data_IF_878276584024
#
_entry.id   IF_878276584024
#
_cell.length_a   1.000
_cell.length_b   1.000
_cell.length_c   1.000
_cell.angle_alpha   90.00
_cell.angle_beta   90.00
_cell.angle_gamma   90.00
#
_symmetry.space_group_name_H-M   'P 1'
#
loop_
_entity.id
_entity.type
_entity.pdbx_description
1 polymer ?
#
# COMPACT_ATOMS: atom_id res chain seq x y z
N UNK A 1 -12.65 11.48 -4.40
CA UNK A 1 -12.91 12.45 -3.93
C UNK A 1 -12.24 13.73 -4.98
N UNK A 2 -12.97 15.09 -5.46
CA UNK A 2 -12.65 16.03 -6.10
C UNK A 2 -12.23 17.30 -5.55
N UNK A 3 -11.07 18.14 -5.27
CA UNK A 3 -10.65 19.08 -4.65
C UNK A 3 -12.13 20.25 -4.81
N UNK A 4 -12.41 21.34 -3.82
CA UNK A 4 -12.99 22.19 -3.67
C UNK A 4 -12.60 22.85 -5.08
N UNK A 5 -11.73 23.53 -5.24
CA UNK A 5 -11.54 24.34 -6.07
C UNK A 5 -10.98 23.77 -7.53
N UNK A 6 -11.32 22.90 -8.10
CA UNK A 6 -10.95 21.80 -9.37
C UNK A 6 -11.30 22.89 -10.51
N UNK A 7 -10.67 23.97 -11.24
CA UNK A 7 -10.96 24.10 -12.92
C UNK A 7 -10.68 22.83 -13.83
N UNK A 8 -11.68 22.97 -14.52
CA UNK A 8 -11.69 21.79 -15.58
C UNK A 8 -10.96 22.06 -16.45
N UNK A 9 -9.92 22.97 -16.63
CA UNK A 9 -8.67 23.08 -17.44
C UNK A 9 -7.51 22.64 -16.77
N UNK A 10 -7.65 22.72 -15.47
CA UNK A 10 -6.33 22.37 -14.85
C UNK A 10 -6.26 20.89 -14.60
N UNK A 11 -4.79 20.54 -14.37
CA UNK A 11 -4.70 19.02 -14.40
C UNK A 11 -4.60 18.67 -13.13
N UNK A 12 -4.89 17.61 -12.26
CA UNK A 12 -3.81 17.93 -10.59
C UNK A 12 -3.12 15.99 -10.63
N UNK A 13 -2.21 16.24 -9.79
CA UNK A 13 -1.79 15.08 -9.02
C UNK A 13 -3.01 14.02 -8.30
N UNK A 14 -2.59 13.03 -8.63
CA UNK A 14 -4.12 11.57 -8.09
C UNK A 14 -3.07 11.12 -6.69
N UNK A 15 -4.15 10.68 -5.93
CA UNK A 15 -3.46 9.79 -4.85
C UNK A 15 -4.41 9.12 -4.33
N UNK A 16 -3.97 7.81 -4.89
CA UNK A 16 -4.44 6.48 -4.53
C UNK A 16 -4.47 5.76 -3.37
N UNK A 17 -5.43 6.59 -2.61
CA UNK A 17 -5.67 5.76 -1.04
C UNK A 17 -6.60 4.53 -0.58
N UNK A 18 -5.22 3.93 -0.29
CA UNK A 18 -6.13 2.36 0.17
C UNK A 18 -6.29 2.16 1.19
N UNK A 19 -7.39 1.57 1.55
CA UNK A 19 -7.72 1.14 2.98
C UNK A 19 -6.85 -0.19 3.61
N UNK A 20 -7.00 -0.86 5.11
CA UNK A 20 -6.44 -1.66 5.47
C UNK A 20 -7.45 -3.05 4.38
N UNK A 21 -7.28 -4.27 6.27
CA UNK A 21 -7.42 -5.68 5.39
C UNK A 21 -8.95 -5.82 5.28
N UNK A 22 -9.66 -5.21 6.03
CA UNK A 22 -11.39 -5.76 5.90
C UNK A 22 -11.70 -3.96 5.92
N UNK A 23 -11.26 -3.14 5.82
CA UNK A 23 -11.68 -1.74 5.33
C UNK A 23 -12.15 -1.76 4.50
N UNK A 24 -12.97 -0.21 4.04
CA UNK A 24 -13.59 0.01 3.22
C UNK A 24 -13.32 1.71 2.70
N UNK A 25 -13.71 2.01 1.14
CA UNK A 25 -13.23 3.22 0.54
C UNK A 25 -14.01 4.34 1.67
N UNK A 26 -14.97 4.34 2.14
CA UNK A 26 -15.70 5.09 3.27
C UNK A 26 -14.92 5.31 4.80
N UNK A 27 -13.87 4.65 5.25
CA UNK A 27 -13.63 4.83 6.58
C UNK A 27 -12.33 5.96 6.39
N UNK A 28 -11.83 6.29 4.97
CA UNK A 28 -10.72 6.90 4.87
C UNK A 28 -10.90 8.12 4.03
N UNK A 29 -12.58 8.03 3.59
CA UNK A 29 -13.19 8.96 3.02
C UNK A 29 -14.37 9.88 3.17
N UNK A 30 -15.03 9.61 3.85
CA UNK A 30 -16.39 9.63 4.76
C UNK A 30 -15.99 11.26 5.18
N UNK A 31 -16.96 12.31 4.97
CA UNK A 31 -16.46 13.71 5.30
C UNK A 31 -17.50 13.81 6.63
N UNK A 32 -18.16 12.61 6.87
CA UNK A 32 -19.39 13.10 8.18
C UNK A 32 -18.79 12.31 9.39
N UNK A 33 -17.81 11.60 9.08
CA UNK A 33 -17.21 10.22 10.42
C UNK A 33 -16.08 9.94 10.32
N UNK A 34 -15.43 10.11 11.48
CA UNK A 34 -13.86 9.64 11.35
C UNK A 34 -13.41 8.73 11.94
N UNK A 35 -13.21 7.80 11.15
CA UNK A 35 -12.64 6.42 11.87
C UNK A 35 -11.35 6.31 12.49
N UNK A 36 -11.15 6.15 13.65
CA UNK A 36 -9.52 6.55 14.30
C UNK A 36 -8.49 6.08 13.71
N UNK A 37 -8.31 4.98 13.20
CA UNK A 37 -7.00 4.61 12.16
C UNK A 37 -6.78 5.13 11.06
N UNK A 38 -7.99 6.05 10.17
CA UNK A 38 -7.84 6.48 9.01
C UNK A 38 -7.67 7.86 9.17
N UNK A 39 -8.71 8.32 10.32
CA UNK A 39 -8.19 10.00 10.49
C UNK A 39 -8.56 11.05 9.10
N UNK A 40 -9.90 9.73 8.00
CA UNK A 40 -10.23 10.68 7.28
C UNK A 40 -9.15 11.34 6.29
N UNK A 41 -7.95 10.40 6.06
CA UNK A 41 -6.56 11.26 5.59
C UNK A 41 -7.05 11.31 4.04
N UNK A 42 -7.71 10.42 3.45
CA UNK A 42 -8.17 10.86 1.55
C UNK A 42 -9.10 12.16 1.44
N UNK A 43 -10.01 13.01 2.88
CA UNK A 43 -10.54 13.80 2.42
C UNK A 43 -9.55 14.97 2.97
N UNK A 44 -8.40 15.25 4.04
CA UNK A 44 -7.13 15.70 4.13
C UNK A 44 -7.05 15.88 2.59
N UNK A 45 -6.34 14.96 2.06
CA UNK A 45 -5.42 15.34 0.65
C UNK A 45 -6.72 15.96 -0.35
N UNK A 46 -7.83 16.08 -0.34
CA UNK A 46 -8.66 16.26 -1.19
C UNK A 46 -8.62 18.15 -0.85
N UNK A 47 -8.81 17.98 0.28
CA UNK A 47 -8.81 19.56 1.10
C UNK A 47 -7.46 20.07 0.98
N UNK A 48 -6.30 19.61 0.66
CA UNK A 48 -5.01 20.18 0.00
C UNK A 48 -5.06 20.31 -1.30
N UNK A 49 -5.87 20.03 -2.33
CA UNK A 49 -5.94 20.10 -3.63
C UNK A 49 -5.14 18.97 -4.37
N UNK A 50 -5.13 17.71 -4.04
CA UNK A 50 -5.16 16.75 -4.48
C UNK A 50 -6.25 16.01 -5.61
N UNK A 51 -6.58 15.37 -6.22
CA UNK A 51 -7.17 14.60 -6.58
C UNK A 51 -7.35 13.00 -6.04
N UNK A 52 -8.69 12.75 -5.13
CA UNK A 52 -7.88 11.21 -4.31
C UNK A 52 -9.03 10.29 -4.89
N UNK A 53 -8.92 8.78 -5.23
CA UNK A 53 -9.10 8.16 -5.29
C UNK A 53 -8.80 6.93 -4.52
N UNK A 54 -10.32 6.63 -3.94
CA UNK A 54 -10.18 4.87 -2.70
C UNK A 54 -11.05 3.37 -3.52
N UNK A 55 -10.15 3.05 -3.82
CA UNK A 55 -10.55 2.08 -4.40
C UNK A 55 -11.20 0.85 -3.15
N UNK A 56 -12.50 0.15 -3.60
CA UNK A 56 -12.90 -0.94 -2.98
C UNK A 56 -11.55 -2.12 -3.54
N UNK A 57 -11.08 -3.21 -2.31
CA UNK A 57 -10.59 -4.19 -2.28
C UNK A 57 -11.52 -5.76 -3.51
N UNK A 58 -10.97 -6.44 -4.13
CA UNK A 58 -11.84 -7.25 -4.42
C UNK A 58 -12.38 -8.45 -3.70
N UNK A 59 -12.65 -7.49 -2.43
CA UNK A 59 -13.81 -8.29 -1.27
C UNK A 59 -13.91 -7.41 -0.04
N UNK A 60 -14.99 -8.07 -0.04
CA UNK A 60 -15.67 -7.23 1.34
C UNK A 60 -16.37 -7.87 2.77
N UNK A 61 -15.36 -7.55 3.50
CA UNK A 61 -15.77 -8.13 4.97
C UNK A 61 -15.92 -9.88 5.14
N UNK A 62 -16.63 -10.31 6.47
CA UNK A 62 -16.33 -11.55 6.43
C UNK A 62 -15.65 -12.36 6.03
N UNK A 63 -14.17 -11.92 6.38
CA UNK A 63 -13.08 -13.09 5.89
C UNK A 63 -12.59 -13.13 4.21
N UNK A 64 -13.30 -12.45 3.23
CA UNK A 64 -13.34 -13.14 2.02
C UNK A 64 -11.97 -12.45 1.48
N UNK A 65 -11.12 -12.03 1.92
CA UNK A 65 -9.79 -12.14 1.58
C UNK A 65 -9.47 -13.25 1.99
N UNK A 66 -9.92 -14.33 2.26
CA UNK A 66 -9.27 -15.85 2.73
C UNK A 66 -9.83 -16.76 1.74
N UNK A 67 -10.74 -16.54 1.34
CA UNK A 67 -11.63 -17.24 0.38
C UNK A 67 -10.79 -17.09 -1.41
N UNK A 68 -10.58 -15.59 -1.32
CA UNK A 68 -9.98 -15.53 -3.01
C UNK A 68 -7.69 -16.34 -2.57
N UNK A 69 -7.35 -16.21 -1.26
CA UNK A 69 -6.07 -16.48 -1.01
C UNK A 69 -6.36 -17.49 -1.29
N UNK A 70 -7.23 -18.73 -0.60
CA UNK A 70 -7.39 -20.32 -0.79
C UNK A 70 -7.44 -20.76 -2.22
N UNK A 71 -8.16 -19.99 -2.99
CA UNK A 71 -8.84 -20.33 -4.65
C UNK A 71 -7.50 -20.00 -5.24
N UNK A 72 -6.46 -18.55 -5.06
CA UNK A 72 -5.40 -18.53 -5.40
C UNK A 72 -3.80 -19.49 -5.62
N UNK A 73 -3.62 -20.05 -4.48
CA UNK A 73 -2.69 -20.56 -3.72
C UNK A 73 -2.68 -21.87 -4.88
N UNK A 74 -3.63 -23.15 -5.10
CA UNK A 74 -3.27 -24.15 -5.76
C UNK A 74 -2.58 -23.30 -7.59
N UNK A 75 -2.72 -22.60 -7.62
CA UNK A 75 -2.89 -21.58 -9.20
C UNK A 75 -1.29 -20.98 -8.98
N UNK A 76 -0.57 -21.07 -8.07
CA UNK A 76 0.62 -20.45 -7.35
C UNK A 76 0.60 -18.85 -7.86
N UNK A 77 -0.76 -18.54 -7.26
CA UNK A 77 -1.29 -17.39 -7.58
C UNK A 77 -1.61 -16.48 -5.97
N UNK A 78 -1.57 -15.31 -5.53
CA UNK A 78 -2.09 -15.03 -4.31
C UNK A 78 -3.28 -13.71 -4.54
N UNK A 79 -3.56 -12.93 -3.65
CA UNK A 79 -4.70 -11.94 -3.79
C UNK A 79 -4.01 -11.21 -4.43
N UNK A 80 -2.45 -10.61 -4.06
CA UNK A 80 -2.15 -9.69 -5.14
C UNK A 80 -2.36 -9.68 -6.43
N UNK A 81 -2.44 -10.77 -6.96
CA UNK A 81 -2.64 -11.24 -8.68
C UNK A 81 -3.47 -10.58 -9.06
N UNK A 82 -4.74 -10.42 -7.90
CA UNK A 82 -6.38 -9.79 -8.28
C UNK A 82 -5.92 -8.19 -7.97
N UNK A 83 -5.07 -7.89 -6.79
CA UNK A 83 -4.81 -6.49 -6.48
C UNK A 83 -4.26 -5.45 -7.80
N UNK A 84 -3.26 -6.07 -8.33
CA UNK A 84 -2.65 -5.62 -9.01
C UNK A 84 -2.89 -5.69 -10.50
N UNK A 85 -3.66 -6.24 -10.93
CA UNK A 85 -4.66 -6.18 -12.42
C UNK A 85 -5.84 -5.06 -11.87
N UNK A 86 -6.36 -5.26 -10.81
CA UNK A 86 -7.41 -3.91 -10.39
C UNK A 86 -6.13 -2.65 -10.65
N UNK A 87 -5.24 -2.50 -9.67
CA UNK A 87 -4.86 -1.26 -10.11
C UNK A 87 -4.44 -0.69 -11.37
N UNK A 88 -3.97 -1.91 -12.08
CA UNK A 88 -3.39 -1.71 -13.42
C UNK A 88 -4.56 -1.39 -14.42
N UNK A 89 -5.87 -1.42 -14.03
CA UNK A 89 -7.45 -0.91 -14.65
C UNK A 89 -7.38 0.52 -14.16
N UNK A 90 -7.16 0.95 -12.87
CA UNK A 90 -7.46 2.09 -12.03
C UNK A 90 -6.74 3.21 -12.57
N UNK A 91 -5.42 2.70 -12.60
CA UNK A 91 -4.09 3.56 -13.26
C UNK A 91 -4.95 4.02 -15.01
N UNK A 92 -4.91 2.67 -16.10
CA UNK A 92 -5.51 3.31 -17.33
C UNK A 92 -6.53 3.94 -17.00
N UNK A 93 -7.62 4.06 -16.44
CA UNK A 93 -9.11 4.72 -16.27
C UNK A 93 -8.09 6.41 -15.38
N UNK A 94 -7.72 6.13 -14.83
CA UNK A 94 -7.14 7.52 -13.71
C UNK A 94 -6.56 8.35 -14.76
N UNK A 95 -5.62 7.61 -15.71
CA UNK A 95 -4.86 8.08 -16.60
C UNK A 95 -5.97 9.16 -17.92
N UNK A 96 -6.83 8.64 -18.28
CA UNK A 96 -7.68 9.20 -19.28
C UNK A 96 -8.79 10.05 -19.12
N UNK A 97 -8.65 10.42 -17.31
CA UNK A 97 -9.62 11.55 -17.13
C UNK A 97 -9.02 13.17 -17.16
N UNK A 98 -9.18 13.72 -18.02
CA UNK A 98 -9.27 15.34 -18.51
C UNK A 98 -8.31 15.55 -17.32
N UNK A 99 -9.16 15.66 -16.09
CA UNK A 99 -8.91 16.59 -15.00
C UNK A 99 -7.17 16.16 -14.74
N UNK A 100 -6.68 14.81 -14.70
CA UNK A 100 -6.01 13.99 -14.06
C UNK A 100 -4.65 14.51 -14.74
N UNK A 101 -3.38 14.88 -13.75
CA UNK A 101 -1.82 14.67 -14.30
C UNK A 101 -1.65 13.08 -14.13
N UNK A 102 -1.94 12.11 -15.45
CA UNK A 102 -1.46 11.43 -15.39
C UNK A 102 0.40 10.74 -15.14
N UNK A 103 1.27 12.01 -15.26
CA UNK A 103 2.56 11.55 -14.92
C UNK A 103 2.45 11.75 -12.77
N UNK A 104 1.76 12.05 -12.53
CA UNK A 104 1.75 12.01 -10.61
C UNK A 104 1.00 11.59 -10.24
N UNK A 105 0.64 10.55 -10.03
CA UNK A 105 -0.35 9.83 -9.64
C UNK A 105 0.40 8.84 -8.44
N UNK A 106 0.49 9.29 -7.21
CA UNK A 106 0.85 8.74 -6.26
C UNK A 106 0.15 7.44 -5.53
N UNK A 107 0.89 6.53 -4.42
CA UNK A 107 0.21 5.29 -3.94
C UNK A 107 0.24 6.17 -2.40
N UNK A 108 -0.91 6.05 -1.36
CA UNK A 108 -0.77 5.97 -0.01
C UNK A 108 -1.42 4.77 0.40
N UNK A 109 -1.07 3.81 1.05
CA UNK A 109 -2.10 2.85 1.85
C UNK A 109 -1.07 3.05 3.24
N UNK A 110 -2.26 2.50 4.00
CA UNK A 110 -2.10 2.15 5.23
C UNK A 110 -2.82 0.37 5.99
N UNK A 111 -1.78 0.00 6.81
CA UNK A 111 -2.03 -1.73 7.18
C UNK A 111 -2.02 -2.19 5.45
N UNK A 112 -2.92 -3.49 5.30
CA UNK A 112 -3.19 -3.86 4.33
C UNK A 112 -3.17 -3.11 2.90
N UNK A 113 -3.14 -1.71 3.00
CA UNK A 113 -3.29 -0.34 2.16
C UNK A 113 -1.41 -0.27 1.97
N UNK A 114 -0.94 -0.28 3.13
CA UNK A 114 0.37 -0.26 3.30
C UNK A 114 1.56 -1.38 2.46
N UNK A 115 0.67 -3.06 2.68
CA UNK A 115 1.20 -4.07 2.47
C UNK A 115 0.91 -3.91 0.58
N UNK A 116 -0.09 -2.88 0.32
CA UNK A 116 -0.13 -3.00 -1.22
C UNK A 116 0.86 -2.06 -1.76
N UNK A 117 1.26 -0.94 -1.19
CA UNK A 117 2.23 0.20 -1.34
C UNK A 117 3.31 0.04 -1.61
N UNK A 118 3.88 -1.45 -1.08
CA UNK A 118 5.21 -2.37 -1.31
C UNK A 118 5.18 -2.72 -2.14
N UNK A 119 4.28 -3.79 -2.61
CA UNK A 119 4.28 -4.58 -3.58
C UNK A 119 3.47 -4.39 -5.55
N UNK A 120 2.40 -3.28 -5.48
CA UNK A 120 1.74 -2.40 -6.76
C UNK A 120 2.62 -1.44 -6.93
N UNK A 121 3.01 -0.62 -6.90
CA UNK A 121 4.25 0.17 -7.42
C UNK A 121 5.47 -0.13 -7.74
N UNK A 122 5.60 -1.61 -6.96
CA UNK A 122 6.71 -2.18 -7.46
C UNK A 122 6.81 -2.80 -8.68
N UNK A 123 5.45 -2.94 -9.17
CA UNK A 123 4.92 -3.98 -10.60
C UNK A 123 4.51 -2.92 -11.50
N UNK A 124 3.87 -1.61 -10.95
CA UNK A 124 3.55 -0.51 -11.70
C UNK A 124 4.00 0.78 -11.49
N UNK A 125 4.40 0.63 -13.24
CA UNK A 125 5.79 1.63 -13.20
C UNK A 125 5.23 3.34 -12.85
N UNK A 126 3.70 3.27 -13.17
CA UNK A 126 2.64 4.65 -13.46
C UNK A 126 2.68 5.38 -12.09
N UNK A 127 2.98 4.95 -11.03
CA UNK A 127 3.02 5.11 -9.41
C UNK A 127 4.02 6.07 -9.62
N UNK A 128 4.12 7.35 -9.65
CA UNK A 128 5.00 8.30 -9.13
C UNK A 128 6.01 8.01 -7.87
N UNK A 129 4.75 7.86 -6.97
CA UNK A 129 5.32 8.00 -5.45
C UNK A 129 4.63 7.15 -4.45
N UNK A 130 5.24 5.85 -3.65
CA UNK A 130 4.70 5.06 -2.94
C UNK A 130 4.74 5.49 -1.49
N UNK A 131 3.49 5.53 -0.68
CA UNK A 131 3.76 5.87 0.82
C UNK A 131 3.03 4.21 1.49
N UNK A 132 3.89 3.71 2.23
CA UNK A 132 3.69 2.47 2.69
C UNK A 132 3.32 3.25 4.30
N UNK A 133 2.06 3.03 4.96
CA UNK A 133 1.83 3.42 6.45
C UNK A 133 1.69 1.78 7.21
N UNK A 134 2.27 1.86 8.59
CA UNK A 134 2.03 0.93 9.16
C UNK A 134 2.19 -0.43 8.68
N UNK A 135 2.93 -0.65 7.58
CA UNK A 135 2.66 -2.34 7.30
C UNK A 135 4.15 -2.77 6.52
N UNK A 136 5.36 -1.41 6.98
CA UNK A 136 6.55 -1.93 6.82
C UNK A 136 7.50 -2.93 8.01
N UNK A 137 8.29 -3.64 7.35
CA UNK A 137 8.41 -4.97 8.65
C UNK A 137 9.42 -5.67 8.02
N UNK A 138 9.84 -7.25 8.60
CA UNK A 138 10.70 -7.91 8.16
C UNK A 138 9.44 -9.18 7.82
N UNK A 139 9.73 -9.59 6.48
CA UNK A 139 8.70 -10.60 5.62
C UNK A 139 8.89 -11.95 6.23
N UNK A 140 10.40 -11.99 6.02
CA UNK A 140 10.96 -13.62 6.45
C UNK A 140 10.37 -13.74 7.67
N UNK A 141 10.83 -13.27 8.73
CA UNK A 141 10.24 -13.79 10.52
C UNK A 141 9.25 -13.66 10.42
N UNK A 142 8.02 -12.71 9.84
CA UNK A 142 6.60 -12.33 10.10
C UNK A 142 5.78 -13.48 9.47
N UNK A 143 6.18 -14.34 8.78
CA UNK A 143 5.64 -15.58 7.96
C UNK A 143 6.08 -17.12 8.36
N UNK A 144 7.25 -17.27 9.28
CA UNK A 144 8.25 -18.22 8.99
C UNK A 144 8.72 -18.41 10.73
N UNK A 145 8.82 -17.21 11.46
CA UNK A 145 8.90 -17.47 12.93
C UNK A 145 7.67 -18.36 13.65
N UNK A 146 7.74 -19.23 14.08
CA UNK A 146 6.72 -20.21 14.82
C UNK A 146 7.00 -19.62 16.62
N UNK A 147 7.73 -18.75 16.98
CA UNK A 147 7.78 -18.21 17.87
C UNK A 147 7.50 -16.42 18.62
N UNK A 148 7.52 -15.74 17.54
CA UNK A 148 7.46 -14.16 17.93
C UNK A 148 6.28 -14.01 17.69
N UNK A 149 5.22 -13.14 18.40
CA UNK A 149 4.43 -12.88 18.78
C UNK A 149 3.41 -12.05 17.58
N UNK A 150 4.16 -11.46 16.83
CA UNK A 150 4.14 -10.68 15.33
C UNK A 150 4.10 -11.32 14.45
N UNK A 151 4.45 -12.93 14.34
CA UNK A 151 4.16 -13.68 12.94
C UNK A 151 2.91 -14.23 13.08
N UNK A 152 2.76 -14.04 11.42
CA UNK A 152 1.44 -14.38 11.08
C UNK A 152 1.08 -16.00 11.25
N UNK A 153 1.80 -16.78 11.83
CA UNK A 153 1.15 -18.30 12.20
C UNK A 153 0.24 -18.08 13.74
N UNK A 154 0.75 -16.61 14.43
CA UNK A 154 0.16 -16.56 15.56
C UNK A 154 -1.29 -15.26 15.41
N UNK A 155 -1.60 -15.04 14.29
CA UNK A 155 -2.45 -13.68 13.92
C UNK A 155 -3.51 -14.11 13.37
N UNK A 156 -4.94 -13.10 13.21
CA UNK A 156 -5.59 -13.39 12.19
C UNK A 156 -5.36 -13.76 10.50
N UNK A 157 -4.31 -12.90 10.16
CA UNK A 157 -3.25 -12.66 9.28
C UNK A 157 -2.67 -14.67 8.63
N UNK A 158 -2.56 -15.63 9.25
CA UNK A 158 -2.11 -16.28 8.97
C UNK A 158 -2.18 -17.61 7.61
N UNK A 159 -2.91 -17.22 6.54
CA UNK A 159 -3.27 -17.62 5.48
C UNK A 159 -3.33 -16.56 4.51
N UNK A 160 -2.28 -15.21 4.66
CA UNK A 160 -1.93 -14.37 3.75
C UNK A 160 -0.62 -14.13 3.15
N UNK A 161 0.18 -15.23 3.54
CA UNK A 161 1.75 -15.22 2.29
C UNK A 161 1.09 -15.57 1.15
N UNK A 162 2.35 -14.51 0.51
CA UNK A 162 2.47 -15.16 -1.16
C UNK A 162 3.01 -16.39 -1.14
N UNK A 163 2.63 -16.92 -2.43
CA UNK A 163 3.46 -18.07 -2.63
C UNK A 163 4.67 -17.70 -2.81
N UNK A 164 5.73 -18.72 -2.31
CA UNK A 164 7.10 -18.49 -2.27
C UNK A 164 7.84 -16.86 -2.28
N UNK A 165 7.28 -15.75 -1.88
CA UNK A 165 7.42 -14.39 -1.84
C UNK A 165 8.61 -14.41 -1.27
N UNK A 166 8.85 -15.21 0.54
CA UNK A 166 10.04 -15.22 1.30
C UNK A 166 11.21 -15.74 0.75
N UNK A 167 11.05 -16.42 -0.43
CA UNK A 167 12.28 -17.16 -0.57
C UNK A 167 12.99 -16.43 -1.90
N UNK A 168 12.52 -15.14 -1.97
CA UNK A 168 13.24 -14.37 -2.95
C UNK A 168 13.59 -12.64 -2.72
N UNK A 169 12.53 -12.24 -1.73
CA UNK A 169 12.13 -10.95 -1.38
C UNK A 169 11.71 -10.73 0.00
N UNK A 170 12.50 -9.86 0.71
CA UNK A 170 12.03 -9.52 1.90
C UNK A 170 12.00 -8.04 1.60
N UNK A 171 11.09 -6.79 2.53
CA UNK A 171 10.60 -5.69 2.79
C UNK A 171 11.81 -4.82 1.76
N UNK A 172 12.77 -4.96 2.24
CA UNK A 172 13.70 -3.71 1.62
C UNK A 172 13.83 -4.21 0.14
N UNK A 173 14.16 -5.63 -0.41
CA UNK A 173 13.99 -6.11 -1.63
C UNK A 173 12.94 -5.62 -2.47
N UNK A 174 12.07 -5.64 -1.96
CA UNK A 174 10.31 -5.39 -2.93
C UNK A 174 10.24 -3.94 -2.68
N UNK A 175 10.84 -3.23 -2.18
CA UNK A 175 11.31 -1.39 -1.99
C UNK A 175 12.00 -0.89 -3.21
N UNK A 176 13.14 -2.02 -3.31
CA UNK A 176 14.25 -1.54 -4.50
C UNK A 176 13.38 -1.70 -5.47
N UNK A 177 12.38 -2.87 -6.06
CA UNK A 177 11.91 -2.88 -7.11
C UNK A 177 10.45 -0.95 -7.08
N UNK A 178 10.62 -0.26 -6.09
CA UNK A 178 10.23 0.88 -6.35
C UNK A 178 10.95 1.77 -6.68
N UNK A 179 12.63 2.02 -6.51
CA UNK A 179 13.20 2.65 -7.01
C UNK A 179 13.63 2.57 -8.22
N UNK A 180 13.67 4.21 -8.88
CA UNK A 180 14.13 5.40 -8.64
C UNK A 180 13.41 6.31 -7.97
N UNK A 181 12.06 5.94 -8.06
CA UNK A 181 10.79 6.30 -7.95
C UNK A 181 10.46 7.03 -5.96
N UNK A 182 10.36 8.15 -5.52
CA UNK A 182 9.94 8.32 -3.91
C UNK A 182 9.46 7.27 -3.69
N UNK A 183 9.89 6.98 -2.12
CA UNK A 183 9.23 6.03 -1.12
C UNK A 183 9.46 6.48 0.17
N UNK A 184 8.48 6.40 0.87
CA UNK A 184 8.15 6.85 2.50
C UNK A 184 7.63 5.33 3.18
N UNK A 185 8.67 5.24 4.57
CA UNK A 185 7.48 4.66 5.78
C UNK A 185 6.94 5.44 6.40
N UNK A 186 6.00 5.11 6.82
CA UNK A 186 4.94 5.62 7.92
C UNK A 186 4.69 4.54 9.00
N UNK A 187 5.22 5.09 10.32
CA UNK A 187 4.66 4.01 11.57
C UNK A 187 4.33 4.77 12.74
N UNK A 188 3.94 4.20 13.45
CA UNK A 188 3.78 4.75 14.75
C UNK A 188 4.33 3.26 15.75
N UNK A 189 5.06 4.03 17.11
CA UNK A 189 6.24 3.15 17.66
C UNK A 189 5.06 2.05 18.83
N UNK A 190 3.89 2.21 18.86
CA UNK A 190 3.22 1.38 19.69
C UNK A 190 2.41 0.70 18.38
N UNK A 191 2.77 0.39 17.02
CA UNK A 191 2.13 -0.50 16.32
C UNK A 191 2.22 -1.77 17.08
N UNK A 192 0.93 -2.89 17.09
CA UNK A 192 0.90 -3.96 17.08
C UNK A 192 1.00 -4.97 16.11
N UNK A 193 1.76 -4.46 14.71
CA UNK A 193 1.81 -5.23 13.46
C UNK A 193 3.21 -5.65 13.55
N UNK A 194 4.34 -4.95 13.97
CA UNK A 194 5.76 -5.34 14.30
C UNK A 194 6.64 -4.82 15.05
N UNK A 195 7.67 -4.81 15.30
CA UNK A 195 8.10 -4.38 16.29
C UNK A 195 9.44 -3.34 15.97
N UNK A 196 9.99 -2.35 16.41
CA UNK A 196 10.59 -1.24 15.63
C UNK A 196 11.53 -1.52 15.18
N UNK A 197 12.58 -2.79 15.75
CA UNK A 197 14.03 -3.54 15.07
C UNK A 197 13.27 -3.75 13.84
N UNK A 198 12.51 -5.03 13.32
CA UNK A 198 12.48 -5.07 12.34
C UNK A 198 12.23 -4.06 10.89
N UNK A 199 11.70 -2.75 11.27
CA UNK A 199 10.97 -2.35 10.14
C UNK A 199 12.39 -1.06 10.42
N UNK A 200 12.97 -0.78 11.04
CA UNK A 200 14.62 0.08 10.94
C UNK A 200 15.31 -0.94 10.52
N UNK A 201 15.28 -2.22 10.74
CA UNK A 201 16.52 -3.10 9.97
C UNK A 201 16.49 -3.14 8.41
N UNK A 202 15.03 -3.41 8.17
CA UNK A 202 14.40 -3.17 6.60
C UNK A 202 14.45 -1.74 6.12
N UNK A 203 14.45 -0.74 6.91
CA UNK A 203 14.32 0.94 6.40
C UNK A 203 15.62 0.94 6.25
N UNK A 204 16.81 0.69 7.10
CA UNK A 204 18.08 0.78 6.51
C UNK A 204 18.64 0.28 5.48
N UNK A 205 18.04 -0.99 5.13
CA UNK A 205 18.72 -1.46 3.85
C UNK A 205 18.18 -0.45 2.29
N UNK A 206 16.69 -0.15 2.74
CA UNK A 206 16.18 0.55 1.72
C UNK A 206 17.05 1.35 1.44
N UNK A 207 17.26 2.55 2.32
CA UNK A 207 17.39 3.87 2.41
C UNK A 207 19.34 4.10 1.75
N UNK A 208 20.09 2.73 2.40
CA UNK A 208 21.74 2.00 1.46
C UNK A 208 21.57 2.11 0.45
N UNK A 209 19.85 1.44 -0.44
CA UNK A 209 19.91 1.50 -1.72
C UNK A 209 19.60 2.68 -2.55
N UNK A 210 18.53 3.59 -1.87
CA UNK A 210 18.81 5.05 -2.39
C UNK A 210 20.01 5.94 -2.62
N UNK A 211 20.90 6.21 -0.95
CA UNK A 211 22.18 6.27 -1.19
C UNK A 211 23.02 6.07 -2.15
N UNK A 212 22.88 4.74 -2.30
CA UNK A 212 24.00 4.30 -3.12
C UNK A 212 23.33 4.82 -4.76
N UNK A 213 22.70 4.90 -5.44
CA UNK A 213 21.87 5.73 -6.29
C UNK A 213 22.18 6.67 -6.34
N UNK A 214 22.29 7.71 -6.00
CA UNK A 214 22.90 9.07 -5.16
C UNK A 214 21.54 9.73 -4.99
N UNK A 215 20.39 8.75 -4.54
CA UNK A 215 18.78 9.81 -4.33
C UNK A 215 18.02 9.56 -2.99
N UNK A 216 19.23 10.06 -2.06
CA UNK A 216 18.71 9.91 -0.55
C UNK A 216 18.05 11.05 -0.04
N UNK A 217 17.29 11.63 -0.78
CA UNK A 217 16.67 12.48 -0.87
C UNK A 217 15.45 11.90 -1.43
N UNK A 218 15.19 11.31 -1.88
CA UNK A 218 14.12 10.16 -2.32
C UNK A 218 12.98 8.96 -1.32
#
# INVERSE_FOLDING_TARGET
>A
LLPKNINKSERRPVVVCQHGLEGRPQDLADTNNETPAYHRYACRLADLGYIVFAPQKPYIGADNFRRLQRLANPLKLSLFSFITRQHQRILQWLSSLAEVDAQRIAFYGLSYGGKTAMRVPALLEEYCLSICSADYNEWIWKNASAHHKYSYLLTGEYEMPEFNLGNTFNYAEMSWLICPRPFMVERGHHDGVAPDEWVAYEYARTYRRYVELGLADK
#
